data_IF_457217708293
#
_entry.id   IF_457217708293
#
_cell.length_a   1.000
_cell.length_b   1.000
_cell.length_c   1.000
_cell.angle_alpha   90.00
_cell.angle_beta   90.00
_cell.angle_gamma   90.00
#
_symmetry.space_group_name_H-M   'P 1'
#
loop_
_entity.id
_entity.type
_entity.pdbx_description
1 polymer ?
#
# COMPACT_ATOMS: atom_id res chain seq x y z
N UNK A 1 -26.22 -9.91 -9.09
CA UNK A 1 -26.13 -8.36 -9.78
C UNK A 1 -24.15 -8.48 -9.67
N UNK A 2 -24.60 -8.29 -11.44
CA UNK A 2 -23.34 -7.96 -12.23
C UNK A 2 -21.89 -7.03 -11.54
N UNK A 3 -20.93 -7.59 -11.08
CA UNK A 3 -19.85 -7.10 -10.86
C UNK A 3 -19.32 -5.88 -11.65
N UNK A 4 -19.83 -5.13 -11.87
CA UNK A 4 -18.86 -3.97 -13.14
C UNK A 4 -17.30 -4.27 -13.15
N UNK A 5 -17.48 -4.38 -14.35
CA UNK A 5 -15.86 -4.82 -14.91
C UNK A 5 -15.03 -3.52 -14.60
N UNK A 6 -13.21 -3.77 -14.27
CA UNK A 6 -12.81 -2.79 -13.98
C UNK A 6 -12.80 -1.44 -15.32
N UNK A 7 -12.91 -2.49 -16.69
CA UNK A 7 -13.45 -1.38 -17.91
C UNK A 7 -14.76 -0.25 -18.01
N UNK A 8 -15.71 -0.97 -16.86
CA UNK A 8 -16.98 0.12 -16.92
C UNK A 8 -16.77 1.00 -16.32
N UNK A 9 -15.85 0.96 -14.76
CA UNK A 9 -15.36 2.05 -13.66
C UNK A 9 -14.65 3.04 -14.26
N UNK A 10 -13.56 2.52 -15.41
CA UNK A 10 -12.70 3.20 -15.90
C UNK A 10 -13.36 4.03 -16.83
N UNK A 11 -14.30 3.28 -17.61
CA UNK A 11 -14.91 4.65 -18.28
C UNK A 11 -15.57 5.55 -17.83
N UNK A 12 -16.23 5.13 -16.74
CA UNK A 12 -17.01 5.98 -15.87
C UNK A 12 -16.27 7.52 -15.67
N UNK A 13 -14.93 7.23 -15.40
CA UNK A 13 -14.21 8.09 -14.78
C UNK A 13 -13.64 9.11 -15.30
N UNK A 14 -13.37 8.08 -17.02
CA UNK A 14 -13.16 8.94 -18.08
C UNK A 14 -13.88 10.10 -18.60
N UNK A 15 -15.61 9.62 -18.39
CA UNK A 15 -16.29 10.66 -18.63
C UNK A 15 -16.65 11.61 -18.04
N UNK A 16 -16.35 11.20 -16.45
CA UNK A 16 -16.76 12.69 -15.47
C UNK A 16 -15.41 13.75 -15.57
N UNK A 17 -14.43 13.06 -15.71
CA UNK A 17 -13.25 13.81 -15.88
C UNK A 17 -12.92 14.24 -17.03
N UNK A 18 -13.70 14.01 -18.17
CA UNK A 18 -13.97 14.43 -19.82
C UNK A 18 -12.71 14.35 -20.82
N UNK A 19 -11.83 13.40 -20.42
CA UNK A 19 -10.73 13.12 -20.50
C UNK A 19 -10.23 11.11 -21.18
N UNK A 20 -10.13 10.55 -21.96
CA UNK A 20 -9.50 9.14 -22.08
C UNK A 20 -8.11 9.36 -21.15
N UNK A 21 -7.73 8.58 -20.17
CA UNK A 21 -7.03 7.92 -19.25
C UNK A 21 -5.90 6.89 -19.82
N UNK A 22 -6.92 5.93 -20.89
CA UNK A 22 -5.91 4.90 -21.18
C UNK A 22 -6.07 5.36 -22.67
N UNK A 23 -5.13 4.80 -23.54
CA UNK A 23 -5.34 4.15 -25.13
C UNK A 23 -5.25 2.83 -25.60
N UNK A 24 -5.71 1.82 -26.65
CA UNK A 24 -6.00 0.70 -26.62
C UNK A 24 -4.94 0.45 -27.72
N UNK A 25 -3.86 -0.08 -27.69
CA UNK A 25 -2.59 -0.44 -28.74
C UNK A 25 -2.73 -1.85 -29.19
N UNK A 26 -1.88 -2.38 -30.30
CA UNK A 26 -1.98 -4.04 -29.92
C UNK A 26 -0.42 -4.52 -29.55
N UNK A 27 -0.03 -3.66 -28.49
CA UNK A 27 1.11 -3.78 -27.44
C UNK A 27 0.17 -3.99 -26.22
N UNK A 28 -0.78 -3.57 -25.76
CA UNK A 28 -1.67 -3.33 -24.68
C UNK A 28 -2.46 -2.03 -23.97
N UNK A 29 -2.55 -1.40 -22.98
CA UNK A 29 -2.84 -0.71 -22.72
C UNK A 29 -1.94 0.17 -22.10
N UNK A 30 -1.98 1.67 -22.84
CA UNK A 30 -0.69 2.54 -22.23
C UNK A 30 -1.87 3.72 -21.92
N UNK A 31 -1.12 4.64 -20.99
CA UNK A 31 -1.56 5.93 -20.26
C UNK A 31 -1.44 7.08 -21.34
N UNK A 32 -2.57 8.08 -21.48
CA UNK A 32 -2.40 8.65 -22.46
C UNK A 32 -1.77 10.28 -21.64
N UNK A 33 -1.58 11.29 -22.06
CA UNK A 33 -1.29 12.09 -21.59
C UNK A 33 -2.00 12.62 -20.09
N UNK A 34 -3.24 12.72 -19.92
CA UNK A 34 -4.63 12.97 -19.31
C UNK A 34 -4.56 12.09 -18.23
N UNK A 35 -3.54 10.52 -18.66
CA UNK A 35 -3.63 9.96 -17.68
C UNK A 35 -2.57 9.63 -16.59
N UNK A 36 -1.28 9.96 -17.36
CA UNK A 36 0.27 10.22 -16.63
C UNK A 36 -0.14 11.53 -15.89
N UNK A 37 -0.79 12.57 -16.57
CA UNK A 37 -0.97 13.61 -15.39
C UNK A 37 -2.05 13.43 -14.61
N UNK A 38 -3.31 12.54 -14.02
CA UNK A 38 -3.57 11.98 -13.05
C UNK A 38 -3.17 11.46 -12.20
N UNK A 39 -2.44 9.81 -12.70
CA UNK A 39 -1.37 9.18 -11.88
C UNK A 39 -0.95 9.08 -10.67
N UNK A 40 -0.28 10.90 -10.04
CA UNK A 40 0.19 10.96 -9.22
C UNK A 40 -1.18 11.38 -8.12
N UNK A 41 -1.60 12.00 -8.64
CA UNK A 41 -2.75 12.45 -7.52
C UNK A 41 -3.74 10.95 -7.32
N UNK A 42 -3.89 10.11 -8.19
CA UNK A 42 -4.76 8.89 -7.84
C UNK A 42 -3.95 7.91 -7.06
N UNK A 43 -2.26 8.26 -6.94
CA UNK A 43 -1.83 7.57 -6.16
C UNK A 43 -2.19 7.73 -4.70
N UNK A 44 -1.60 9.45 -4.80
CA UNK A 44 -1.66 10.33 -3.49
C UNK A 44 -3.24 10.23 -2.77
N UNK A 45 -4.14 10.36 -3.71
CA UNK A 45 -5.54 10.02 -2.98
C UNK A 45 -6.06 8.75 -2.62
N UNK A 46 -5.83 7.41 -3.01
CA UNK A 46 -5.62 5.71 -2.47
C UNK A 46 -4.58 6.20 -0.97
N UNK A 47 -3.61 6.91 -1.40
CA UNK A 47 -2.81 6.70 0.00
C UNK A 47 -3.50 7.44 1.11
N UNK A 48 -3.90 8.84 1.23
CA UNK A 48 -4.66 9.63 1.77
C UNK A 48 -6.04 8.88 2.41
N UNK A 49 -6.60 8.10 1.61
CA UNK A 49 -7.70 7.26 1.45
C UNK A 49 -7.69 6.23 2.64
N UNK A 50 -6.69 5.00 2.28
CA UNK A 50 -5.91 4.46 3.67
C UNK A 50 -5.53 5.26 4.87
N UNK A 51 -4.83 6.29 4.85
CA UNK A 51 -4.79 7.12 6.12
C UNK A 51 -5.65 7.50 7.10
N UNK A 52 -6.87 7.67 5.92
CA UNK A 52 -7.95 8.02 6.91
C UNK A 52 -9.24 6.92 7.15
N UNK A 53 -8.94 6.01 6.71
CA UNK A 53 -9.34 4.56 7.40
C UNK A 53 -8.79 4.17 8.36
N UNK A 54 -7.45 4.39 8.14
CA UNK A 54 -6.70 3.78 9.68
C UNK A 54 -6.62 4.57 10.78
N UNK A 55 -6.66 5.95 10.41
CA UNK A 55 -7.15 7.20 11.86
C UNK A 55 -8.55 6.88 12.84
N UNK A 56 -9.28 6.58 11.42
CA UNK A 56 -10.24 5.84 12.19
C UNK A 56 -10.73 4.37 12.95
N UNK A 57 -9.85 3.31 12.54
CA UNK A 57 -9.80 2.56 12.98
C UNK A 57 -8.84 2.41 14.54
N UNK A 58 -8.22 3.34 14.63
CA UNK A 58 -7.46 3.34 15.83
C UNK A 58 -8.39 4.18 16.59
N UNK A 59 -9.54 4.75 16.49
CA UNK A 59 -10.61 4.86 17.28
C UNK A 59 -11.36 3.90 18.05
N UNK A 60 -10.72 2.87 17.51
CA UNK A 60 -11.71 1.54 18.13
C UNK A 60 -10.76 1.11 18.94
N UNK A 61 -11.34 1.50 20.33
CA UNK A 61 -10.45 0.98 21.58
C UNK A 61 -9.88 -0.20 21.97
N UNK A 62 -10.78 -1.43 21.02
CA UNK A 62 -10.34 -2.49 21.38
C UNK A 62 -10.11 -3.75 19.83
N UNK A 63 -9.73 -2.51 19.14
CA UNK A 63 -9.05 -3.68 17.33
C UNK A 63 -7.46 -3.69 18.00
N UNK A 64 -6.96 -4.53 18.40
CA UNK A 64 -4.97 -5.48 18.51
C UNK A 64 -4.58 -4.51 17.17
N UNK A 65 -3.81 -3.39 17.03
CA UNK A 65 -3.91 -2.95 15.78
C UNK A 65 -2.65 -3.62 15.37
N UNK A 66 -2.67 -4.11 13.82
CA UNK A 66 -1.41 -5.14 13.36
C UNK A 66 -0.29 -4.07 12.75
N UNK A 67 0.63 -4.52 13.32
CA UNK A 67 1.65 -3.47 12.38
C UNK A 67 2.15 -4.54 11.51
N UNK A 68 2.69 -4.18 9.88
CA UNK A 68 3.33 -4.76 9.14
C UNK A 68 4.78 -4.62 8.66
N UNK A 69 5.77 -4.96 8.95
CA UNK A 69 7.31 -5.15 8.96
C UNK A 69 7.89 -5.50 8.02
N UNK A 70 8.57 -4.83 7.02
CA UNK A 70 9.78 -5.59 5.79
C UNK A 70 10.83 -5.65 6.72
N UNK A 71 11.73 -6.18 6.17
CA UNK A 71 13.14 -6.44 6.59
C UNK A 71 14.48 -7.19 5.62
N UNK A 72 15.15 -6.60 5.55
CA UNK A 72 15.98 -7.96 5.35
C UNK A 72 16.52 -8.48 6.10
N UNK A 73 16.99 -10.11 5.90
CA UNK A 73 16.95 -11.25 6.69
C UNK A 73 18.23 -10.79 7.82
N UNK A 74 19.09 -10.07 7.37
CA UNK A 74 20.39 -9.66 8.35
C UNK A 74 20.11 -8.63 9.24
N UNK A 75 19.39 -7.74 8.69
CA UNK A 75 18.62 -6.82 9.70
C UNK A 75 17.46 -7.26 10.44
N UNK A 76 16.67 -8.03 10.06
CA UNK A 76 15.84 -8.86 10.99
C UNK A 76 16.25 -9.29 12.05
N UNK A 77 17.24 -10.66 11.69
CA UNK A 77 18.02 -10.76 12.97
C UNK A 77 18.79 -10.17 13.58
N UNK A 78 19.60 -9.52 12.94
CA UNK A 78 20.88 -9.08 13.94
C UNK A 78 19.85 -7.54 14.80
N UNK A 79 18.84 -6.83 14.52
CA UNK A 79 18.62 -5.51 15.44
C UNK A 79 16.58 -5.79 15.62
N UNK A 80 16.43 -6.15 14.41
CA UNK A 80 15.03 -6.59 14.96
C UNK A 80 14.54 -7.34 15.90
N UNK A 81 14.45 -8.19 15.88
CA UNK A 81 14.20 -9.21 16.84
C UNK A 81 14.43 -9.05 18.19
N UNK A 82 15.57 -8.36 18.78
CA UNK A 82 16.03 -7.69 20.06
C UNK A 82 14.75 -7.47 20.07
N UNK A 83 14.49 -6.01 19.16
CA UNK A 83 13.82 -4.92 19.71
C UNK A 83 12.26 -5.36 19.92
N UNK A 84 12.07 -6.38 18.38
CA UNK A 84 10.37 -6.51 18.83
C UNK A 84 9.88 -7.25 20.16
N UNK A 85 11.35 -7.82 20.94
CA UNK A 85 10.75 -8.55 21.71
C UNK A 85 10.34 -7.55 22.97
N UNK A 86 10.85 -6.38 23.05
CA UNK A 86 10.88 -5.20 24.28
C UNK A 86 9.21 -4.83 23.57
N UNK A 87 9.00 -4.22 22.39
CA UNK A 87 7.93 -3.89 21.68
C UNK A 87 7.05 -4.82 21.98
N UNK A 88 7.02 -6.13 21.76
CA UNK A 88 5.54 -6.79 22.74
C UNK A 88 5.41 -6.59 23.56
N UNK A 89 6.41 -6.51 24.89
CA UNK A 89 6.19 -6.30 25.95
C UNK A 89 5.76 -5.18 26.61
N UNK A 90 5.31 -3.96 25.76
CA UNK A 90 5.02 -3.04 26.34
C UNK A 90 3.66 -2.91 25.57
N UNK A 91 3.61 -3.32 24.10
CA UNK A 91 2.34 -3.18 23.23
C UNK A 91 1.48 -5.12 22.94
N UNK A 92 1.40 -5.28 24.13
CA UNK A 92 0.71 -6.76 24.06
C UNK A 92 -0.61 -6.15 23.16
N UNK A 93 -1.39 -5.39 22.84
CA UNK A 93 -2.74 -5.71 21.64
C UNK A 93 -2.16 -5.43 20.69
N UNK A 94 -0.66 -5.19 20.00
CA UNK A 94 -0.11 -5.17 18.69
C UNK A 94 0.06 -6.59 18.29
N UNK A 95 -0.68 -7.04 17.30
CA UNK A 95 0.03 -8.22 16.15
C UNK A 95 1.03 -7.99 15.00
N UNK A 96 1.74 -8.26 15.13
CA UNK A 96 3.33 -7.56 14.28
C UNK A 96 3.51 -8.68 13.48
N UNK A 97 3.25 -9.11 12.43
CA UNK A 97 3.68 -9.42 11.02
C UNK A 97 5.34 -9.27 10.61
N UNK A 98 6.46 -9.98 10.62
CA UNK A 98 7.38 -9.90 10.14
C UNK A 98 7.44 -10.94 8.74
N UNK A 99 8.34 -9.70 7.70
CA UNK A 99 8.28 -10.55 6.20
C UNK A 99 9.51 -9.74 6.35
N UNK A 100 10.36 -11.23 5.60
CA UNK A 100 11.62 -11.15 4.94
C UNK A 100 11.62 -11.53 3.52
N UNK A 101 12.39 -9.98 2.92
CA UNK A 101 12.47 -10.05 1.51
C UNK A 101 13.84 -8.94 0.90
N UNK A 102 14.36 -8.95 -0.10
CA UNK A 102 15.13 -8.11 -0.73
C UNK A 102 14.29 -6.69 -1.01
N UNK A 103 15.20 -5.62 -0.75
CA UNK A 103 15.03 -4.17 -0.73
C UNK A 103 14.29 -3.95 -2.12
N UNK A 104 14.35 -4.49 -3.81
CA UNK A 104 13.51 -4.28 -3.92
C UNK A 104 12.27 -4.23 -3.70
N UNK A 105 11.52 -6.01 -3.32
CA UNK A 105 10.45 -6.62 -3.06
C UNK A 105 9.41 -5.68 -1.81
N UNK A 106 10.69 -5.22 -0.87
CA UNK A 106 10.14 -4.60 0.41
C UNK A 106 9.49 -2.93 -0.20
N UNK A 107 10.79 -2.14 -1.34
CA UNK A 107 9.69 -0.78 -1.25
C UNK A 107 8.70 -1.09 -2.00
N UNK A 108 8.89 -2.29 -3.48
CA UNK A 108 7.30 -2.18 -3.91
C UNK A 108 6.12 -2.53 -3.12
N UNK A 109 6.33 -3.64 -1.76
CA UNK A 109 5.32 -3.57 -1.05
C UNK A 109 4.81 -2.66 -0.18
N UNK A 110 5.94 -1.86 0.13
CA UNK A 110 5.90 -0.68 1.06
C UNK A 110 5.02 0.67 -0.05
N UNK A 111 4.98 0.33 -0.90
CA UNK A 111 4.17 1.37 -1.97
C UNK A 111 3.27 1.10 -2.34
N UNK A 112 2.62 -0.33 -2.19
CA UNK A 112 1.54 -1.18 -2.51
C UNK A 112 0.82 -1.26 -1.21
N UNK A 113 1.11 -0.90 0.19
CA UNK A 113 0.58 -0.87 1.34
C UNK A 113 0.44 -2.37 2.11
N UNK A 114 1.20 -3.40 1.37
CA UNK A 114 1.55 -4.60 2.14
C UNK A 114 2.35 -4.85 3.23
N UNK A 115 3.26 -3.42 3.62
CA UNK A 115 3.63 -3.79 4.73
C UNK A 115 3.82 -1.90 4.63
N UNK A 116 3.73 -1.95 6.25
CA UNK A 116 3.25 -0.23 6.89
C UNK A 116 5.42 0.32 7.23
N UNK A 117 5.98 -0.69 7.06
CA UNK A 117 7.30 -0.28 7.25
C UNK A 117 8.96 -0.83 6.80
N UNK A 118 9.57 -0.49 5.98
CA UNK A 118 10.49 -1.31 5.41
C UNK A 118 12.14 -1.40 5.52
N UNK A 119 12.90 -1.74 6.49
CA UNK A 119 14.21 -1.73 6.73
C UNK A 119 14.98 -2.49 5.70
N UNK A 120 15.59 -1.81 4.72
CA UNK A 120 16.30 -2.50 3.74
C UNK A 120 17.48 -1.21 3.17
N UNK A 121 18.89 -2.04 2.81
CA UNK A 121 19.64 -0.89 2.02
C UNK A 121 19.49 -0.12 0.62
N UNK A 122 19.85 0.74 0.75
CA UNK A 122 19.61 2.04 -0.86
C UNK A 122 19.97 0.97 -2.02
#
# INVERSE_FOLDING_TARGET
>A
LAQSSVSDQIQALETELGGSLFTRSRQGLTLTPAGEALKPYAEDLLALADDARGAVDATKADMPGSLSIGALETIASARLAPWLAGFRADHAGIDIKLRIAGSGDLLRRLSDGEIDVAFCFE
#
